data_IF_956527916547
#
_entry.id   IF_956527916547
#
_cell.length_a   1.000
_cell.length_b   1.000
_cell.length_c   1.000
_cell.angle_alpha   90.00
_cell.angle_beta   90.00
_cell.angle_gamma   90.00
#
_symmetry.space_group_name_H-M   'P 1'
#
loop_
_entity.id
_entity.type
_entity.pdbx_description
1 polymer ?
#
# COMPACT_ATOMS: atom_id res chain seq x y z
N UNK A 1 2.86 3.55 -3.29
CA UNK A 1 3.47 2.37 -2.71
C UNK A 1 2.86 1.55 -3.50
N UNK A 2 4.02 0.37 -3.72
CA UNK A 2 4.10 -0.89 -4.78
C UNK A 2 3.52 -2.16 -3.49
N UNK A 3 2.73 -2.70 -4.03
CA UNK A 3 1.45 -3.56 -3.35
C UNK A 3 2.67 -4.53 -2.61
N UNK A 4 3.57 -4.90 -3.26
CA UNK A 4 4.44 -5.57 -2.11
C UNK A 4 5.06 -4.63 -0.80
N UNK A 5 5.15 -3.48 -1.33
CA UNK A 5 5.69 -2.62 0.41
C UNK A 5 4.78 -2.58 1.09
N UNK A 6 3.56 -2.15 0.90
CA UNK A 6 2.44 -2.24 2.00
C UNK A 6 2.48 -3.94 2.33
N UNK A 7 2.41 -4.85 2.65
CA UNK A 7 2.79 -6.54 2.48
C UNK A 7 3.49 -6.36 3.02
N UNK A 8 4.57 -6.42 3.05
CA UNK A 8 6.15 -6.32 3.85
C UNK A 8 6.12 -5.41 4.89
N UNK A 9 5.64 -4.27 5.08
CA UNK A 9 5.36 -3.59 6.30
C UNK A 9 4.10 -4.03 7.04
N UNK A 10 3.21 -4.71 6.87
CA UNK A 10 2.54 -5.24 7.30
C UNK A 10 2.74 -6.55 8.36
N UNK A 11 3.83 -7.09 7.28
CA UNK A 11 4.22 -8.39 7.98
C UNK A 11 5.54 -8.05 9.03
N UNK A 12 6.11 -7.37 8.47
CA UNK A 12 7.72 -6.26 10.06
C UNK A 12 6.57 -6.03 10.74
N UNK A 13 5.42 -5.56 10.73
CA UNK A 13 4.96 -4.62 11.92
C UNK A 13 3.59 -6.05 12.70
N UNK A 14 3.57 -7.18 12.00
CA UNK A 14 2.95 -8.47 12.83
C UNK A 14 4.67 -8.87 13.85
N UNK A 15 5.21 -9.09 13.11
CA UNK A 15 6.42 -9.79 13.38
C UNK A 15 7.20 -9.07 14.84
N UNK A 16 7.44 -7.77 14.95
CA UNK A 16 7.54 -7.45 15.99
C UNK A 16 6.34 -7.28 17.16
N UNK A 17 5.47 -6.82 16.17
CA UNK A 17 4.00 -7.06 17.30
C UNK A 17 4.06 -8.74 18.17
N UNK A 18 4.09 -9.22 17.49
CA UNK A 18 4.37 -10.80 18.09
C UNK A 18 5.34 -10.59 18.98
N UNK A 19 6.90 -10.32 18.44
CA UNK A 19 7.74 -10.12 19.45
C UNK A 19 8.00 -9.70 20.65
N UNK A 20 7.54 -8.56 20.78
CA UNK A 20 6.89 -7.88 21.98
C UNK A 20 6.22 -8.67 23.13
N UNK A 21 5.08 -9.07 22.57
CA UNK A 21 4.20 -9.61 23.41
C UNK A 21 5.02 -11.43 23.91
N UNK A 22 5.75 -11.83 22.78
CA UNK A 22 6.76 -12.85 23.78
C UNK A 22 7.73 -12.10 24.36
N UNK A 23 8.38 -11.07 24.15
CA UNK A 23 9.14 -10.74 25.85
C UNK A 23 8.24 -9.96 26.78
N UNK A 24 6.90 -9.61 26.95
CA UNK A 24 6.05 -9.24 28.41
C UNK A 24 6.18 -10.28 28.83
N UNK A 25 5.71 -11.09 28.48
CA UNK A 25 5.74 -12.63 29.78
C UNK A 25 6.80 -12.66 30.45
N UNK A 26 7.79 -12.34 30.17
CA UNK A 26 9.29 -12.61 30.64
C UNK A 26 9.80 -11.26 31.87
N UNK A 27 8.68 -9.87 31.50
CA UNK A 27 9.53 -8.80 32.33
C UNK A 27 8.50 -8.02 33.49
N UNK A 28 9.64 -7.64 34.33
CA UNK A 28 8.69 -6.89 36.33
C UNK A 28 7.62 -6.03 35.54
N UNK A 29 7.11 -5.42 36.26
CA UNK A 29 5.78 -4.72 36.07
C UNK A 29 5.96 -3.13 35.96
N UNK A 30 6.78 -2.37 35.91
CA UNK A 30 6.99 -1.53 35.48
C UNK A 30 7.23 -0.96 34.23
N UNK A 31 7.94 -1.93 33.77
CA UNK A 31 8.28 -2.09 32.39
C UNK A 31 7.27 -3.28 31.59
N UNK A 32 6.36 -3.36 31.99
CA UNK A 32 4.85 -3.90 31.46
C UNK A 32 3.83 -2.94 31.16
N UNK A 33 4.05 -1.90 31.49
CA UNK A 33 2.94 -0.80 31.41
C UNK A 33 3.55 -0.14 30.04
N UNK A 34 5.27 0.42 30.10
CA UNK A 34 5.68 1.01 28.87
C UNK A 34 5.54 0.03 27.67
N UNK A 35 5.64 -0.82 27.61
CA UNK A 35 5.46 -1.99 26.59
C UNK A 35 4.45 -2.25 26.13
N UNK A 36 3.17 -2.28 27.02
CA UNK A 36 1.62 -2.29 26.61
C UNK A 36 1.54 -1.41 25.85
N UNK A 37 1.89 -0.08 26.21
CA UNK A 37 1.92 1.03 25.29
C UNK A 37 2.21 1.06 23.99
N UNK A 38 3.66 0.57 23.84
CA UNK A 38 4.26 0.47 22.85
C UNK A 38 3.80 -0.62 21.57
N UNK A 39 2.95 -2.00 22.70
CA UNK A 39 2.17 -2.70 21.71
C UNK A 39 0.79 -2.13 21.03
N UNK A 40 -0.09 -1.01 21.93
CA UNK A 40 -1.05 -0.90 21.31
C UNK A 40 -0.44 0.21 20.07
N UNK A 41 0.64 0.88 20.38
CA UNK A 41 0.92 1.89 18.83
C UNK A 41 1.46 1.23 17.89
N UNK A 42 1.76 -0.16 18.11
CA UNK A 42 2.21 -1.28 17.03
C UNK A 42 1.13 -1.86 16.19
N UNK A 43 -0.16 -2.13 16.81
CA UNK A 43 -1.02 -2.78 16.78
C UNK A 43 -1.91 -1.61 15.53
N UNK A 44 -1.91 -0.64 16.13
CA UNK A 44 -2.68 0.60 15.78
C UNK A 44 -2.08 0.58 13.88
N UNK A 45 -0.47 0.87 14.26
CA UNK A 45 -0.06 1.01 12.68
C UNK A 45 -0.06 -0.31 12.02
N UNK A 46 -0.12 -0.84 12.34
CA UNK A 46 -0.42 -2.51 11.68
C UNK A 46 -1.98 -2.55 10.96
N UNK A 47 -2.39 -1.93 11.70
CA UNK A 47 -4.47 -1.93 11.35
C UNK A 47 -4.18 -0.74 10.19
N UNK A 48 -3.27 0.46 10.52
CA UNK A 48 -3.39 1.25 8.92
C UNK A 48 -2.67 0.50 7.69
N UNK A 49 -1.64 -0.14 8.39
CA UNK A 49 -1.10 -0.68 6.78
C UNK A 49 -1.75 -1.93 6.34
N UNK A 50 -2.55 -2.50 7.27
CA UNK A 50 -3.26 -3.75 6.81
C UNK A 50 -4.79 -2.53 5.92
N UNK A 51 -5.11 -1.66 6.45
CA UNK A 51 -6.24 -0.72 5.58
C UNK A 51 -5.18 -0.46 3.93
N UNK A 52 -4.32 0.16 4.07
CA UNK A 52 -3.38 0.17 2.66
C UNK A 52 -3.15 -0.90 1.76
N UNK A 53 -3.02 -2.13 2.70
CA UNK A 53 -2.74 -3.02 1.34
C UNK A 53 -4.33 -3.76 0.79
N UNK A 54 -5.16 -3.77 1.69
CA UNK A 54 -6.76 -3.63 0.79
C UNK A 54 -6.84 -2.75 -0.08
N UNK A 55 -6.26 -1.65 0.19
CA UNK A 55 -6.51 -0.38 -0.72
C UNK A 55 -6.18 -0.61 -2.27
N UNK A 56 -4.61 -1.47 -1.91
CA UNK A 56 -3.96 -1.80 -2.86
C UNK A 56 -4.41 -3.08 -3.93
N UNK A 57 -4.93 -4.13 -2.93
CA UNK A 57 -5.36 -5.04 -3.61
C UNK A 57 -6.81 -4.87 -4.53
N UNK A 58 -7.08 -3.45 -4.02
CA UNK A 58 -8.43 -3.31 -4.92
C UNK A 58 -7.74 -2.48 -6.26
N UNK A 59 -7.03 -2.28 -6.14
CA UNK A 59 -6.37 -1.73 -7.82
C UNK A 59 -5.92 -2.88 -9.07
N UNK A 60 -5.97 -3.99 -7.79
CA UNK A 60 -5.18 -5.55 -8.93
C UNK A 60 -6.46 -5.99 -10.06
N UNK A 61 -5.90 -6.64 -10.99
CA UNK A 61 -6.53 -7.53 -11.89
C UNK A 61 -7.19 -8.79 -11.19
N UNK A 62 -8.47 -9.01 -11.44
CA UNK A 62 -9.23 -10.08 -11.23
C UNK A 62 -8.33 -11.54 -10.63
N UNK A 63 -7.57 -11.65 -11.53
CA UNK A 63 -6.91 -13.30 -11.10
C UNK A 63 -5.81 -13.13 -10.16
N UNK A 64 -4.76 -11.50 -9.81
CA UNK A 64 -3.78 -11.70 -8.79
C UNK A 64 -4.73 -11.59 -7.65
N UNK A 65 -6.06 -10.60 -7.22
CA UNK A 65 -6.69 -9.92 -6.16
C UNK A 65 -7.40 -11.39 -5.85
N UNK A 66 -7.44 -12.82 -6.29
CA UNK A 66 -7.47 -13.89 -5.34
C UNK A 66 -6.80 -14.28 -4.14
N UNK A 67 -5.70 -14.12 -4.79
CA UNK A 67 -3.84 -14.63 -4.66
C UNK A 67 -3.47 -13.63 -3.24
N UNK A 68 -3.95 -12.49 -3.28
CA UNK A 68 -3.68 -11.36 -2.21
C UNK A 68 -4.92 -11.79 -0.83
N UNK A 69 -5.97 -12.07 -1.62
CA UNK A 69 -7.40 -11.87 -0.72
C UNK A 69 -7.31 -13.16 0.28
N UNK A 70 -6.60 -14.06 -0.19
CA UNK A 70 -5.76 -15.34 0.84
C UNK A 70 -4.72 -15.05 1.92
N UNK A 71 -4.10 -14.45 1.28
CA UNK A 71 -2.82 -14.05 1.77
C UNK A 71 -3.01 -12.78 3.17
N UNK A 72 -4.11 -11.67 2.72
CA UNK A 72 -4.72 -10.69 3.06
C UNK A 72 -5.59 -11.40 4.92
N UNK A 73 -6.33 -12.58 4.49
CA UNK A 73 -7.17 -13.14 5.41
C UNK A 73 -6.34 -13.90 6.66
N UNK A 74 -5.28 -14.65 6.17
CA UNK A 74 -4.48 -15.36 7.21
C UNK A 74 -3.60 -13.96 7.68
N UNK A 75 -3.34 -12.83 7.39
CA UNK A 75 -2.97 -12.02 8.06
C UNK A 75 -3.61 -11.00 8.87
N UNK A 76 -4.45 -11.18 8.76
CA UNK A 76 -5.86 -10.65 9.56
C UNK A 76 -6.12 -11.57 10.64
N UNK A 77 -6.14 -12.90 10.27
CA UNK A 77 -6.41 -13.89 11.57
C UNK A 77 -4.66 -13.60 12.84
N UNK A 78 -3.62 -13.47 12.40
CA UNK A 78 -2.90 -13.10 13.01
C UNK A 78 -2.89 -12.01 13.92
N UNK A 79 -3.37 -11.08 13.08
CA UNK A 79 -3.25 -9.52 13.87
C UNK A 79 -4.61 -9.64 14.92
N UNK A 80 -5.59 -10.73 14.39
CA UNK A 80 -7.01 -10.84 15.38
C UNK A 80 -6.29 -11.37 16.40
N UNK A 81 -5.50 -12.68 16.16
CA UNK A 81 -4.76 -13.58 17.74
C UNK A 81 -4.08 -12.35 18.31
N UNK A 82 -3.10 -11.40 18.06
CA UNK A 82 -1.95 -10.73 18.50
C UNK A 82 -3.19 -9.84 19.34
N UNK A 83 -4.14 -9.04 18.70
CA UNK A 83 -5.28 -8.34 19.58
C UNK A 83 -5.40 -9.06 21.00
N UNK A 84 -5.91 -10.14 20.97
CA UNK A 84 -6.84 -11.01 22.26
C UNK A 84 -5.40 -10.97 23.30
N UNK A 85 -4.29 -11.47 23.01
CA UNK A 85 -3.44 -11.50 23.50
C UNK A 85 -2.65 -9.96 24.55
N UNK A 86 -3.51 -8.83 23.92
CA UNK A 86 -2.77 -7.12 23.87
C UNK A 86 -4.07 -7.07 25.02
N UNK A 87 -5.20 -7.62 24.64
CA UNK A 87 -6.18 -6.97 25.41
C UNK A 87 -6.28 -7.98 27.29
N UNK A 88 -5.79 -9.28 26.92
CA UNK A 88 -5.12 -9.68 27.92
C UNK A 88 -4.35 -9.31 28.79
N UNK A 89 -3.34 -8.50 28.05
CA UNK A 89 -2.16 -7.58 29.14
C UNK A 89 -2.95 -6.58 29.52
N UNK A 90 -4.22 -6.01 28.87
CA UNK A 90 -4.15 -4.73 29.21
C UNK A 90 -5.05 -5.19 30.74
N UNK A 91 -5.64 -5.95 31.27
CA UNK A 91 -6.16 -6.43 32.37
C UNK A 91 -5.15 -6.70 33.36
N UNK A 92 -3.79 -7.31 32.61
CA UNK A 92 -3.04 -7.20 33.68
C UNK A 92 -2.35 -6.49 34.32
N UNK A 93 -2.06 -5.43 33.54
CA UNK A 93 -1.68 -3.65 33.91
C UNK A 93 -2.29 -3.01 34.48
N UNK A 94 -3.82 -3.06 34.55
CA UNK A 94 -4.40 -2.54 35.25
C UNK A 94 -4.74 -2.84 36.64
N UNK A 95 -4.61 -4.27 36.83
CA UNK A 95 -4.61 -5.04 38.08
C UNK A 95 -3.08 -4.75 38.76
N UNK A 96 -1.95 -4.45 38.00
CA UNK A 96 -0.97 -4.28 38.73
C UNK A 96 -1.07 -2.35 39.53
N UNK A 97 -1.56 -1.85 38.55
CA UNK A 97 -1.22 -0.44 39.07
C UNK A 97 -2.40 -0.23 39.99
N UNK A 98 -3.69 -0.84 40.16
CA UNK A 98 -4.24 -0.63 40.83
C UNK A 98 -3.25 -1.17 42.38
N UNK A 99 -2.88 -2.01 42.85
CA UNK A 99 -1.66 -2.61 44.01
C UNK A 99 -0.68 -1.65 44.15
N UNK A 100 0.09 -0.94 43.30
CA UNK A 100 0.78 -0.06 43.46
C UNK A 100 0.24 1.46 43.68
N UNK A 101 -0.90 1.54 44.00
CA UNK A 101 -1.73 2.78 44.29
C UNK A 101 -1.93 2.42 45.74
N UNK A 102 -2.47 1.49 46.19
CA UNK A 102 -2.45 0.74 47.63
C UNK A 102 -1.22 1.15 48.64
N UNK A 103 -0.09 0.47 48.18
CA UNK A 103 1.34 0.48 48.42
C UNK A 103 1.58 1.77 48.97
N UNK A 104 1.52 2.64 48.75
CA UNK A 104 1.91 4.04 48.92
C UNK A 104 0.79 4.82 49.64
N UNK A 105 -0.08 4.24 50.49
CA UNK A 105 -0.96 4.47 51.62
C UNK A 105 0.13 4.18 53.29
N UNK A 106 1.01 3.28 53.05
CA UNK A 106 1.72 3.65 54.49
C UNK A 106 3.01 3.85 54.55
N UNK A 107 2.84 5.29 55.68
CA UNK A 107 3.73 5.50 56.74
C UNK A 107 3.68 7.07 57.19
N UNK A 108 3.51 6.95 58.77
CA UNK A 108 3.61 8.42 58.99
C UNK A 108 4.17 9.34 58.78
N UNK A 109 3.07 10.34 58.15
CA UNK A 109 3.47 12.03 57.94
C UNK A 109 2.18 12.76 58.02
N UNK A 110 2.19 13.51 58.56
CA UNK A 110 0.93 14.70 58.78
C UNK A 110 0.55 14.94 57.41
N UNK A 111 -0.83 15.03 57.16
CA UNK A 111 -1.80 14.91 56.23
C UNK A 111 -1.44 15.88 55.13
N UNK A 112 -1.29 17.25 55.85
CA UNK A 112 -0.50 18.65 55.16
C UNK A 112 1.04 18.14 54.36
N UNK A 113 1.18 17.75 55.01
CA UNK A 113 3.20 17.96 54.55
C UNK A 113 3.15 16.93 53.25
N UNK A 114 2.37 15.94 53.66
CA UNK A 114 2.13 14.75 52.30
C UNK A 114 1.49 15.18 51.18
N UNK A 115 0.09 16.23 51.07
CA UNK A 115 -0.59 16.89 50.24
C UNK A 115 0.54 17.75 49.28
N UNK A 116 1.67 18.52 50.03
CA UNK A 116 2.67 19.84 49.40
C UNK A 116 3.33 18.81 48.52
N UNK A 117 3.91 17.80 49.58
CA UNK A 117 4.90 17.07 48.71
C UNK A 117 4.72 16.38 47.57
N UNK A 118 3.00 15.87 47.81
CA UNK A 118 2.55 15.01 46.05
C UNK A 118 2.19 16.29 45.42
N UNK A 119 1.93 17.52 45.40
CA UNK A 119 1.46 18.37 44.40
C UNK A 119 2.88 18.94 43.92
N UNK A 120 3.70 18.80 44.47
CA UNK A 120 5.33 19.62 44.43
C UNK A 120 5.60 18.36 43.02
N UNK A 121 5.52 17.24 43.32
CA UNK A 121 5.81 16.03 42.87
C UNK A 121 4.94 15.88 41.40
N UNK A 122 3.63 16.53 41.60
CA UNK A 122 2.93 15.86 40.39
C UNK A 122 2.78 17.25 39.46
N UNK A 123 3.34 19.04 39.90
CA UNK A 123 3.41 19.73 39.67
C UNK A 123 5.17 19.43 38.41
N UNK A 124 6.10 19.11 38.84
CA UNK A 124 7.29 18.80 38.54
C UNK A 124 7.47 17.56 37.46
N UNK A 125 6.63 17.03 37.38
CA UNK A 125 5.94 15.98 36.19
C UNK A 125 5.15 16.57 35.32
N UNK A 126 4.26 17.35 35.86
CA UNK A 126 3.38 17.99 34.71
C UNK A 126 4.56 18.94 33.73
N UNK A 127 5.23 19.63 34.20
CA UNK A 127 6.23 20.44 33.80
C UNK A 127 7.14 19.79 32.86
N UNK A 128 7.82 18.85 33.07
CA UNK A 128 8.43 17.81 32.01
C UNK A 128 7.54 17.51 31.33
N UNK A 129 6.15 17.23 31.33
CA UNK A 129 5.20 16.61 30.66
C UNK A 129 5.10 18.16 29.39
N UNK A 130 4.75 18.77 29.61
CA UNK A 130 4.08 20.09 28.69
C UNK A 130 5.79 20.96 28.05
N UNK A 131 6.87 20.14 28.61
CA UNK A 131 8.34 20.51 28.06
C UNK A 131 8.46 19.92 26.44
N UNK A 132 8.43 18.37 27.22
CA UNK A 132 8.19 17.15 25.86
C UNK A 132 7.07 17.10 24.93
N UNK A 133 5.52 17.87 25.33
CA UNK A 133 4.81 18.20 24.75
C UNK A 133 5.17 19.53 23.18
N UNK A 134 5.81 20.40 24.06
CA UNK A 134 6.34 21.51 22.96
C UNK A 134 7.31 21.04 21.92
N UNK A 135 8.31 20.67 22.93
CA UNK A 135 9.46 19.86 21.65
C UNK A 135 8.82 19.07 20.31
N UNK A 136 8.04 18.27 20.85
CA UNK A 136 7.10 17.18 20.07
C UNK A 136 6.25 18.03 18.70
N UNK A 137 5.43 19.97 19.60
CA UNK A 137 4.78 19.82 18.27
C UNK A 137 5.55 20.74 17.75
N UNK A 138 6.92 21.23 17.69
CA UNK A 138 7.72 22.17 17.16
C UNK A 138 8.37 20.93 16.14
N UNK A 139 8.38 19.98 16.16
CA UNK A 139 8.75 18.73 15.59
C UNK A 139 8.04 18.39 14.70
N UNK A 140 6.48 18.42 14.67
CA UNK A 140 5.34 17.88 14.49
C UNK A 140 4.99 19.14 13.25
N UNK A 141 5.02 20.58 13.61
CA UNK A 141 5.16 22.24 12.48
C UNK A 141 6.12 21.94 11.65
N UNK A 142 7.70 21.19 11.98
CA UNK A 142 8.56 20.73 10.83
C UNK A 142 8.16 19.88 9.73
N UNK A 143 7.72 18.40 10.37
CA UNK A 143 7.12 17.61 10.01
C UNK A 143 5.88 17.93 8.73
N UNK A 144 4.68 18.80 9.59
CA UNK A 144 3.70 19.91 8.62
C UNK A 144 4.25 20.46 7.45
N UNK A 145 5.28 21.26 7.25
CA UNK A 145 5.96 22.05 6.49
C UNK A 145 6.87 21.35 5.62
N UNK A 146 7.60 20.29 6.12
CA UNK A 146 8.35 19.62 4.84
C UNK A 146 6.95 18.62 4.00
N UNK A 147 5.96 17.86 4.91
CA UNK A 147 4.73 17.28 4.00
C UNK A 147 3.88 17.85 2.91
N UNK A 148 4.00 19.50 3.65
CA UNK A 148 3.07 20.66 2.94
C UNK A 148 4.21 20.51 1.16
N UNK A 149 5.56 20.93 1.36
CA UNK A 149 6.63 21.07 0.19
C UNK A 149 6.42 19.68 -0.56
N UNK A 150 6.78 18.45 -0.26
CA UNK A 150 6.17 17.34 -0.61
C UNK A 150 5.18 17.16 -1.55
N UNK A 151 3.95 17.73 -0.52
CA UNK A 151 2.87 17.49 -2.07
C UNK A 151 2.84 18.57 -3.04
N UNK A 152 3.25 19.69 -2.77
CA UNK A 152 3.42 21.13 -3.33
C UNK A 152 4.61 20.17 -4.92
N UNK A 153 5.25 19.51 -4.69
CA UNK A 153 6.17 18.89 -5.84
C UNK A 153 5.37 17.49 -6.27
N UNK A 154 4.67 16.77 -5.50
CA UNK A 154 4.14 15.85 -6.21
C UNK A 154 2.71 16.55 -7.40
N UNK A 155 2.34 17.57 -7.06
CA UNK A 155 1.23 18.13 -7.32
C UNK A 155 2.25 18.60 -8.68
N UNK A 156 3.00 19.43 -8.66
CA UNK A 156 4.20 19.75 -10.15
C UNK A 156 3.88 18.28 -10.65
N UNK A 157 4.66 17.34 -9.93
CA UNK A 157 4.96 15.99 -11.02
C UNK A 157 3.42 15.45 -11.55
N UNK A 158 2.42 15.67 -10.84
CA UNK A 158 0.72 14.92 -11.64
C UNK A 158 1.09 16.35 -12.57
N UNK A 159 0.94 17.15 -12.59
CA UNK A 159 0.81 18.25 -14.07
C UNK A 159 1.67 18.17 -14.76
N UNK A 160 3.03 17.60 -14.69
CA UNK A 160 4.04 17.37 -15.95
C UNK A 160 3.48 16.05 -16.33
N UNK A 161 2.63 15.11 -15.91
CA UNK A 161 2.41 13.83 -16.02
C UNK A 161 1.29 13.93 -16.88
N UNK A 162 0.72 14.70 -16.65
CA UNK A 162 -1.09 15.64 -17.11
C UNK A 162 -0.67 15.82 -18.76
N UNK A 163 -0.15 16.58 -18.55
CA UNK A 163 1.00 17.28 -20.13
C UNK A 163 1.70 16.61 -20.52
N UNK A 164 2.22 15.68 -20.35
CA UNK A 164 2.94 14.33 -21.13
C UNK A 164 1.45 13.71 -21.63
N UNK A 165 0.84 13.01 -20.82
CA UNK A 165 -0.53 12.83 -21.33
C UNK A 165 -0.78 13.27 -22.66
N UNK A 166 -1.43 14.26 -22.65
CA UNK A 166 -2.17 15.15 -23.68
C UNK A 166 -1.01 15.04 -24.78
N UNK A 167 0.73 15.01 -24.21
CA UNK A 167 1.33 15.06 -25.96
C UNK A 167 1.10 13.50 -26.13
N UNK A 168 1.17 12.43 -25.44
CA UNK A 168 0.95 11.22 -25.99
C UNK A 168 -0.25 10.42 -26.67
N UNK A 169 -1.16 11.57 -26.42
CA UNK A 169 -2.82 11.34 -27.50
C UNK A 169 -2.72 11.94 -28.61
N UNK A 170 -1.45 12.61 -28.49
CA UNK A 170 -1.44 13.35 -30.18
C UNK A 170 -0.51 12.58 -30.91
N UNK A 171 0.41 11.52 -30.03
CA UNK A 171 1.50 10.57 -30.71
C UNK A 171 0.63 9.55 -31.04
N UNK A 172 -0.81 9.18 -30.11
CA UNK A 172 -1.23 8.13 -30.56
C UNK A 172 -2.59 8.25 -32.24
N UNK A 173 -3.00 9.41 -31.90
CA UNK A 173 -3.31 9.66 -33.41
C UNK A 173 -2.48 9.95 -34.55
N UNK A 174 -1.15 10.02 -34.54
CA UNK A 174 -0.77 9.87 -35.40
C UNK A 174 -0.20 8.82 -36.19
N UNK A 175 0.29 8.01 -34.69
CA UNK A 175 0.43 6.47 -34.95
C UNK A 175 -1.39 5.68 -35.74
N UNK A 176 -2.09 6.26 -35.61
CA UNK A 176 -3.32 5.17 -35.97
C UNK A 176 -3.27 5.89 -37.21
N UNK A 177 -3.15 7.42 -37.83
CA UNK A 177 -2.64 7.98 -39.00
C UNK A 177 -2.29 7.02 -39.54
N UNK A 178 -0.78 6.83 -39.60
CA UNK A 178 0.07 6.41 -40.39
C UNK A 178 0.18 4.45 -40.37
N UNK A 179 -0.69 3.46 -39.14
CA UNK A 179 -1.21 2.31 -39.50
C UNK A 179 -2.53 2.06 -40.30
N UNK A 180 -3.08 3.33 -40.49
CA UNK A 180 -4.62 3.09 -41.43
C UNK A 180 -3.65 3.42 -42.79
N UNK A 181 -2.39 4.37 -42.72
CA UNK A 181 -1.96 4.60 -44.33
C UNK A 181 -1.42 3.05 -44.63
N UNK A 182 -0.43 2.11 -43.84
CA UNK A 182 0.25 1.38 -43.86
C UNK A 182 -0.98 -0.20 -44.33
N UNK A 183 -1.70 0.20 -43.68
CA UNK A 183 -3.31 -1.09 -43.85
C UNK A 183 -3.87 -0.88 -45.32
N UNK A 184 -4.03 0.40 -45.62
CA UNK A 184 -4.52 0.94 -47.14
C UNK A 184 -3.16 0.51 -48.10
N UNK A 185 -1.89 0.54 -47.94
CA UNK A 185 -0.96 -0.24 -49.14
C UNK A 185 -1.02 -1.15 -48.94
N UNK A 186 -0.97 -2.14 -48.03
CA UNK A 186 -1.08 -3.90 -48.00
C UNK A 186 -2.06 -3.99 -48.73
N UNK A 187 -3.57 -3.47 -48.60
CA UNK A 187 -4.73 -3.98 -49.43
C UNK A 187 -4.37 -3.33 -50.61
N UNK A 188 -3.97 -2.29 -51.16
CA UNK A 188 -3.51 -2.18 -52.52
C UNK A 188 -2.59 -3.26 -53.41
N UNK A 189 -1.78 -3.60 -52.82
CA UNK A 189 -0.33 -4.32 -53.55
C UNK A 189 -1.20 -5.96 -53.00
N UNK A 190 -2.22 -6.33 -52.03
CA UNK A 190 -2.49 -7.59 -52.30
C UNK A 190 -3.32 -7.33 -53.16
N UNK A 191 -4.30 -6.42 -53.70
CA UNK A 191 -5.19 -6.25 -54.91
C UNK A 191 -4.84 -6.55 -56.19
N UNK A 192 -3.56 -5.98 -56.55
CA UNK A 192 -2.54 -5.53 -57.37
C UNK A 192 -1.87 -6.80 -57.39
N UNK A 193 -1.66 -8.09 -56.47
CA UNK A 193 -0.98 -9.57 -56.59
C UNK A 193 -2.48 -10.37 -57.35
N UNK A 194 -3.41 -9.73 -56.75
CA UNK A 194 -4.85 -11.12 -57.29
C UNK A 194 -5.34 -10.65 -58.76
N UNK A 195 -5.01 -9.32 -59.28
CA UNK A 195 -5.23 -9.20 -60.46
C UNK A 195 -4.38 -9.86 -61.25
N UNK A 196 -3.28 -9.68 -61.13
CA UNK A 196 -2.35 -10.44 -62.09
C UNK A 196 -2.64 -11.78 -61.94
N UNK A 197 -2.89 -12.33 -61.15
CA UNK A 197 -2.72 -13.94 -60.88
C UNK A 197 -3.99 -14.43 -61.99
N UNK A 198 -5.19 -13.48 -62.05
CA UNK A 198 -6.41 -13.74 -62.73
C UNK A 198 -5.67 -13.91 -64.25
N UNK A 199 -5.29 -12.63 -64.48
CA UNK A 199 -4.78 -12.60 -65.87
C UNK A 199 -4.02 -13.72 -66.75
N UNK A 200 -2.98 -13.99 -65.72
CA UNK A 200 -2.55 -15.51 -66.21
C UNK A 200 -3.39 -16.26 -66.47
N UNK A 201 -4.22 -16.68 -65.03
CA UNK A 201 -5.15 -17.81 -65.21
C UNK A 201 -5.99 -17.95 -66.83
N UNK A 202 -6.38 -16.31 -66.99
CA UNK A 202 -7.34 -16.17 -68.38
C UNK A 202 -6.48 -16.86 -69.55
N UNK A 203 -5.03 -16.48 -69.72
CA UNK A 203 -4.62 -16.44 -70.74
C UNK A 203 -4.12 -18.36 -70.91
N UNK A 204 -4.02 -18.76 -69.99
CA UNK A 204 -3.18 -20.37 -69.34
C UNK A 204 -4.98 -21.09 -70.61
N UNK A 205 -5.80 -20.30 -69.68
CA UNK A 205 -7.20 -21.28 -69.98
C UNK A 205 -7.80 -20.84 -71.25
N UNK A 206 -7.86 -20.02 -71.97
CA UNK A 206 -7.78 -19.78 -73.15
C UNK A 206 -6.92 -20.57 -74.21
N UNK A 207 -5.90 -20.33 -74.32
CA UNK A 207 -4.36 -21.13 -74.68
C UNK A 207 -5.18 -22.58 -74.43
N UNK A 208 -5.44 -23.14 -73.41
CA UNK A 208 -5.92 -24.85 -73.30
C UNK A 208 -6.73 -24.53 -74.54
N UNK A 209 -8.00 -23.80 -74.12
CA UNK A 209 -9.21 -24.08 -75.09
C UNK A 209 -9.21 -24.07 -76.72
N UNK A 210 -7.61 -23.40 -76.81
CA UNK A 210 -7.53 -23.47 -78.55
C UNK A 210 -6.87 -24.88 -78.69
N UNK A 211 -5.62 -25.12 -78.32
CA UNK A 211 -5.42 -26.67 -77.82
C UNK A 211 -6.17 -27.63 -78.20
N UNK A 212 -7.35 -28.19 -77.16
CA UNK A 212 -8.07 -28.87 -76.75
C UNK A 212 -8.87 -29.01 -78.50
N UNK A 213 -9.49 -27.42 -78.85
CA UNK A 213 -10.05 -27.65 -79.63
C UNK A 213 -9.60 -27.79 -81.44
N UNK A 214 -8.08 -27.92 -81.23
CA UNK A 214 -7.35 -28.04 -82.75
C UNK A 214 -7.29 -29.33 -82.93
N UNK A 215 -7.06 -29.72 -81.16
CA UNK A 215 -6.90 -31.29 -81.04
C UNK A 215 -7.59 -32.50 -81.84
N UNK A 216 -8.94 -31.75 -81.34
CA UNK A 216 -10.49 -32.46 -81.60
C UNK A 216 -10.62 -32.38 -83.56
N UNK A 217 -9.96 -31.39 -84.01
CA UNK A 217 -10.43 -31.32 -85.01
C UNK A 217 -9.31 -31.95 -86.24
N UNK A 218 -8.40 -32.57 -85.73
CA UNK A 218 -7.36 -33.00 -86.45
C UNK A 218 -7.61 -34.87 -86.88
#
# INVERSE_FOLDING_TARGET
MSIYQSEEELDRLLVQLKGLLIKYESHSSSAQSDKYAEGILIYERAKCAETAYIKEIEKLQQQSKESHNLRLQDKQKILNELKLKLDHLKSLVESNQEKLSDKHLDSSLPYSNKLIVWGNEIQDKTQDSINRIRDLTIDSEKIGADVTTDLEQQNESLNRIRVTIHGVDENLATAKSTVKSIATAILKDKCTIILVVTIILLIVSISLCIYFFRDIKT
#
